data_IF_753472473596
#
_entry.id   IF_753472473596
#
_cell.length_a   1.000
_cell.length_b   1.000
_cell.length_c   1.000
_cell.angle_alpha   90.00
_cell.angle_beta   90.00
_cell.angle_gamma   90.00
#
_symmetry.space_group_name_H-M   'P 1'
#
loop_
_entity.id
_entity.type
_entity.pdbx_description
1 polymer ?
#
# COMPACT_ATOMS: atom_id res chain seq x y z
N UNK A 1 -19.44 9.21 -0.50
CA UNK A 1 -19.60 8.89 -2.49
C UNK A 1 -18.05 9.01 -2.18
N UNK A 2 -17.48 8.12 -3.01
CA UNK A 2 -15.89 7.77 -3.60
C UNK A 2 -15.38 9.16 -4.56
N UNK A 3 -14.58 9.83 -4.42
CA UNK A 3 -14.77 10.84 -5.23
C UNK A 3 -13.86 10.11 -6.54
N UNK A 4 -13.46 10.97 -7.45
CA UNK A 4 -13.13 10.97 -8.32
C UNK A 4 -11.80 11.52 -9.01
N UNK A 5 -10.63 11.49 -8.92
CA UNK A 5 -9.39 12.06 -9.46
C UNK A 5 -9.58 12.18 -11.09
N UNK A 6 -9.20 13.05 -11.72
CA UNK A 6 -8.86 13.33 -12.97
C UNK A 6 -7.28 13.95 -13.36
N UNK A 7 -6.70 13.22 -13.21
CA UNK A 7 -5.41 13.04 -13.46
C UNK A 7 -4.92 13.54 -15.14
N UNK A 8 -4.56 14.73 -15.32
CA UNK A 8 -4.09 15.62 -16.47
C UNK A 8 -2.82 15.04 -16.83
N UNK A 9 -1.64 15.04 -16.06
CA UNK A 9 -0.80 14.23 -15.55
C UNK A 9 -0.20 13.20 -15.93
N UNK A 10 -0.89 12.22 -17.22
CA UNK A 10 -1.31 11.08 -17.31
C UNK A 10 -0.14 10.19 -17.91
N UNK A 11 1.31 10.65 -17.69
CA UNK A 11 2.66 10.06 -18.85
C UNK A 11 2.88 8.97 -18.07
N UNK A 12 2.62 8.57 -16.85
CA UNK A 12 2.85 7.42 -16.19
C UNK A 12 1.41 6.14 -16.87
N UNK A 13 0.81 6.56 -17.03
CA UNK A 13 -0.47 5.40 -17.70
C UNK A 13 -0.71 5.65 -18.91
N UNK A 14 0.75 6.06 -19.80
CA UNK A 14 0.49 5.39 -21.72
C UNK A 14 2.30 4.73 -21.73
N UNK A 15 1.80 4.00 -23.02
CA UNK A 15 2.49 3.78 -23.16
C UNK A 15 3.05 4.03 -25.23
N UNK A 16 3.58 4.21 -25.81
CA UNK A 16 3.39 3.88 -27.38
C UNK A 16 3.31 2.59 -27.48
N UNK A 17 2.44 2.38 -28.86
CA UNK A 17 2.09 0.69 -29.77
C UNK A 17 3.58 0.02 -29.81
N UNK A 18 4.45 0.67 -30.43
CA UNK A 18 5.92 0.22 -30.82
C UNK A 18 6.44 0.16 -29.52
N UNK A 19 6.23 0.26 -28.42
CA UNK A 19 6.97 0.59 -27.18
C UNK A 19 7.02 -1.49 -26.73
N UNK A 20 7.83 -2.08 -25.94
CA UNK A 20 7.99 -3.87 -25.80
C UNK A 20 6.78 -3.33 -24.40
N UNK A 21 6.52 -5.19 -24.73
CA UNK A 21 5.91 -4.96 -23.42
C UNK A 21 6.74 -5.18 -22.12
N UNK A 22 8.13 -5.38 -22.25
CA UNK A 22 8.53 -4.84 -21.11
C UNK A 22 8.83 -4.20 -20.34
N UNK A 23 8.77 -3.10 -21.26
CA UNK A 23 8.72 -1.26 -21.26
C UNK A 23 7.38 -1.03 -20.27
N UNK A 24 5.97 -1.41 -21.02
CA UNK A 24 4.91 -1.36 -20.46
C UNK A 24 5.07 -1.84 -19.39
N UNK A 25 5.47 -3.19 -18.54
CA UNK A 25 4.94 -4.25 -17.70
C UNK A 25 6.00 -2.86 -16.21
N UNK A 26 7.16 -2.38 -16.92
CA UNK A 26 7.95 -1.69 -15.67
C UNK A 26 7.11 -0.49 -15.94
N UNK A 27 6.50 0.17 -16.60
CA UNK A 27 5.59 1.22 -16.27
C UNK A 27 4.24 1.11 -14.94
N UNK A 28 3.52 -0.24 -15.54
CA UNK A 28 2.53 -0.85 -14.88
C UNK A 28 2.89 -0.68 -13.13
N UNK A 29 4.57 -1.21 -13.32
CA UNK A 29 4.90 -1.26 -11.82
C UNK A 29 4.82 -0.51 -11.45
N UNK A 30 5.67 0.90 -11.79
CA UNK A 30 5.78 1.99 -11.49
C UNK A 30 4.91 2.88 -10.97
N UNK A 31 3.74 2.77 -11.78
CA UNK A 31 2.48 3.73 -11.63
C UNK A 31 1.37 2.82 -10.53
N UNK A 32 1.55 1.56 -10.13
CA UNK A 32 1.02 0.84 -9.37
C UNK A 32 -0.41 0.81 -9.77
N UNK A 33 -1.32 0.99 -10.77
CA UNK A 33 -2.15 1.47 -11.56
C UNK A 33 -2.86 -0.25 -11.93
N UNK A 34 -1.69 -1.32 -12.21
CA UNK A 34 -2.41 -2.52 -12.84
C UNK A 34 -2.87 -2.58 -14.31
N UNK A 35 -2.55 -1.11 -14.66
CA UNK A 35 -2.88 -1.12 -16.13
C UNK A 35 -1.67 -0.20 -16.71
N UNK A 36 -1.87 -0.11 -18.37
CA UNK A 36 -1.28 1.12 -19.20
C UNK A 36 -1.99 1.08 -20.16
N UNK A 37 -2.49 2.33 -20.43
CA UNK A 37 -3.06 2.75 -22.01
C UNK A 37 -2.15 2.80 -23.09
N UNK A 38 -2.80 2.03 -24.44
CA UNK A 38 -1.76 2.35 -25.25
C UNK A 38 -2.08 3.19 -25.94
N UNK A 39 -1.04 3.66 -26.73
CA UNK A 39 -1.58 5.00 -27.55
C UNK A 39 -0.67 5.20 -28.98
N UNK A 40 -1.21 5.44 -30.15
CA UNK A 40 -0.34 5.54 -31.19
C UNK A 40 1.03 6.81 -30.86
N UNK A 41 1.52 7.63 -31.85
CA UNK A 41 2.36 8.42 -31.62
C UNK A 41 1.77 9.86 -32.00
N UNK A 42 0.17 9.88 -32.11
CA UNK A 42 -0.33 11.19 -32.06
C UNK A 42 -0.96 11.07 -30.95
N UNK A 43 -1.25 10.17 -29.74
CA UNK A 43 -1.77 9.89 -28.53
C UNK A 43 -3.04 9.26 -28.74
N UNK A 44 -3.46 8.83 -29.72
CA UNK A 44 -4.81 8.41 -29.94
C UNK A 44 -4.89 6.79 -29.25
N UNK A 45 -5.94 6.73 -28.25
CA UNK A 45 -6.20 5.36 -27.71
C UNK A 45 -6.25 4.30 -28.91
N UNK A 46 -5.23 2.95 -28.59
CA UNK A 46 -5.64 1.90 -29.17
C UNK A 46 -6.03 0.49 -28.12
N UNK A 47 -5.69 0.87 -27.17
CA UNK A 47 -6.11 -0.01 -25.81
C UNK A 47 -5.82 -0.02 -24.83
N UNK A 48 -5.42 -1.29 -23.89
CA UNK A 48 -5.10 -1.41 -22.56
C UNK A 48 -4.68 -2.64 -22.28
N UNK A 49 -3.20 -2.71 -21.57
CA UNK A 49 -2.82 -4.03 -21.36
C UNK A 49 -2.72 -3.41 -19.74
N UNK A 50 -3.10 -4.63 -19.12
CA UNK A 50 -3.59 -5.30 -17.75
C UNK A 50 -2.69 -6.23 -17.48
N UNK A 51 -2.53 -6.33 -15.94
CA UNK A 51 -1.71 -7.90 -15.80
C UNK A 51 -2.83 -8.93 -16.37
N UNK A 52 -4.54 -8.96 -16.51
CA UNK A 52 -5.05 -9.91 -16.89
C UNK A 52 -4.67 -10.12 -17.84
N UNK A 53 -4.40 -9.21 -19.10
CA UNK A 53 -4.38 -9.39 -20.40
C UNK A 53 -2.71 -10.12 -20.67
N UNK A 54 -1.79 -9.46 -19.92
CA UNK A 54 -0.44 -10.13 -19.87
C UNK A 54 -0.59 -11.60 -19.74
N UNK A 55 -1.52 -12.20 -18.41
CA UNK A 55 -1.64 -12.93 -18.10
C UNK A 55 -1.79 -14.13 -19.48
N UNK A 56 -3.03 -13.55 -20.09
CA UNK A 56 -3.90 -14.45 -20.82
C UNK A 56 -2.56 -14.97 -22.40
N UNK A 57 -1.94 -13.32 -22.67
CA UNK A 57 -1.10 -13.34 -23.27
C UNK A 57 0.02 -14.21 -23.87
N UNK A 58 0.88 -14.79 -22.46
CA UNK A 58 1.48 -15.57 -21.77
C UNK A 58 0.78 -16.61 -21.98
N UNK A 59 0.05 -17.41 -21.57
CA UNK A 59 -0.77 -18.08 -21.55
C UNK A 59 -0.77 -19.16 -22.58
N UNK A 60 -1.40 -18.11 -23.84
CA UNK A 60 -1.34 -18.44 -25.33
C UNK A 60 -0.23 -18.37 -26.30
N UNK A 61 1.04 -17.81 -25.45
CA UNK A 61 2.62 -17.97 -26.60
C UNK A 61 2.86 -19.41 -26.47
N UNK A 62 2.93 -19.83 -27.57
CA UNK A 62 4.29 -20.62 -27.27
C UNK A 62 5.84 -20.80 -26.90
N UNK A 63 6.15 -18.98 -27.49
CA UNK A 63 7.43 -18.78 -26.92
C UNK A 63 7.46 -17.56 -26.58
N UNK A 64 8.08 -16.93 -25.14
CA UNK A 64 7.51 -15.54 -24.46
C UNK A 64 8.91 -14.80 -25.48
N UNK A 65 8.23 -13.89 -25.85
CA UNK A 65 9.36 -12.43 -26.38
C UNK A 65 8.79 -11.25 -25.83
N UNK A 66 9.35 -10.58 -24.52
CA UNK A 66 8.53 -9.67 -24.01
C UNK A 66 9.38 -8.19 -24.61
N UNK A 67 10.51 -8.41 -25.93
CA UNK A 67 10.65 -7.16 -26.63
C UNK A 67 9.79 -6.77 -27.85
N UNK A 68 8.78 -7.75 -28.11
CA UNK A 68 7.59 -7.65 -29.16
C UNK A 68 7.28 -6.35 -28.55
N UNK A 69 6.22 -5.70 -29.39
CA UNK A 69 5.26 -5.19 -28.99
C UNK A 69 4.50 -4.68 -28.50
N UNK A 70 3.83 -3.83 -27.84
CA UNK A 70 2.97 -3.75 -26.83
C UNK A 70 1.66 -4.23 -26.81
N UNK A 71 1.44 -3.93 -28.33
CA UNK A 71 0.56 -4.32 -29.35
C UNK A 71 -0.05 -5.97 -29.71
N UNK A 72 1.14 -6.65 -29.33
CA UNK A 72 0.74 -8.38 -29.38
C UNK A 72 0.20 -8.85 -27.89
N UNK A 73 -0.24 -8.24 -27.09
CA UNK A 73 -0.59 -8.44 -25.75
C UNK A 73 -1.70 -7.40 -25.43
N UNK A 74 -2.08 -6.36 -25.90
CA UNK A 74 -2.77 -5.10 -25.44
C UNK A 74 -4.60 -6.01 -25.44
N UNK A 75 -5.39 -5.40 -25.23
CA UNK A 75 -7.00 -5.66 -25.37
C UNK A 75 -6.88 -4.22 -25.67
N UNK A 76 -7.83 -3.88 -27.30
CA UNK A 76 -8.60 -2.90 -28.18
C UNK A 76 -9.78 -2.92 -27.78
N UNK A 77 -10.20 -3.56 -27.18
CA UNK A 77 -11.78 -3.10 -26.07
C UNK A 77 -11.62 -2.84 -24.91
N UNK A 78 -11.14 -1.36 -24.81
CA UNK A 78 -10.60 -0.21 -23.80
C UNK A 78 -12.07 0.45 -23.90
N UNK A 79 -12.61 0.24 -22.50
CA UNK A 79 -13.73 1.26 -22.36
C UNK A 79 -12.56 2.99 -21.88
N UNK A 80 -13.28 3.53 -22.60
CA UNK A 80 -13.23 5.65 -22.37
C UNK A 80 -14.06 5.98 -22.38
N UNK A 81 -14.38 7.83 -21.61
CA UNK A 81 -15.29 8.50 -21.55
C UNK A 81 -14.72 9.63 -22.20
N UNK A 82 -15.64 10.35 -22.62
CA UNK A 82 -15.54 11.69 -23.32
C UNK A 82 -14.62 12.83 -22.18
N UNK A 83 -14.20 13.89 -22.66
CA UNK A 83 -13.72 14.42 -21.95
C UNK A 83 -14.69 15.89 -21.46
N UNK A 84 -14.72 16.20 -20.48
CA UNK A 84 -15.93 16.75 -20.13
C UNK A 84 -16.91 15.75 -19.26
N UNK A 85 -16.95 14.42 -19.45
CA UNK A 85 -18.28 13.64 -18.62
C UNK A 85 -17.90 13.89 -17.12
N UNK A 86 -19.22 13.58 -16.88
CA UNK A 86 -19.61 14.40 -15.18
C UNK A 86 -18.82 13.42 -14.27
N UNK A 87 -18.67 13.58 -13.68
CA UNK A 87 -18.72 12.89 -12.07
C UNK A 87 -19.11 12.05 -11.97
N UNK A 88 -19.81 12.00 -11.37
CA UNK A 88 -21.25 11.03 -11.52
C UNK A 88 -21.36 9.67 -12.36
N UNK A 89 -21.48 10.15 -13.87
CA UNK A 89 -21.44 9.31 -14.75
C UNK A 89 -19.97 8.16 -14.93
N UNK A 90 -19.14 9.02 -14.30
CA UNK A 90 -17.91 8.70 -14.04
C UNK A 90 -17.64 7.78 -13.33
N UNK A 91 -17.90 7.90 -11.99
CA UNK A 91 -18.08 7.00 -11.10
C UNK A 91 -18.83 5.57 -11.37
N UNK A 92 -19.87 5.78 -12.15
CA UNK A 92 -21.27 4.77 -12.40
C UNK A 92 -20.05 4.07 -13.21
N UNK A 93 -19.60 4.15 -13.86
CA UNK A 93 -18.72 3.43 -15.11
C UNK A 93 -17.25 2.98 -14.21
N UNK A 94 -16.36 3.36 -13.28
CA UNK A 94 -15.64 2.89 -12.53
C UNK A 94 -16.34 1.69 -11.37
N UNK A 95 -15.00 0.97 -11.10
CA UNK A 95 -15.89 -0.43 -10.80
C UNK A 95 -14.36 -0.92 -10.27
N UNK A 96 -14.83 -2.35 -9.61
CA UNK A 96 -13.29 -3.37 -9.39
C UNK A 96 -12.88 -3.60 -10.91
N UNK A 97 -13.99 -3.90 -11.72
CA UNK A 97 -12.62 -4.22 -12.95
C UNK A 97 -11.98 -2.91 -14.08
N UNK A 98 -12.78 -2.35 -13.59
CA UNK A 98 -12.82 -0.73 -14.39
C UNK A 98 -11.90 0.41 -13.14
N UNK A 99 -10.88 0.10 -13.07
CA UNK A 99 -10.70 0.75 -12.01
C UNK A 99 -9.85 2.14 -12.26
N UNK A 100 -9.41 2.34 -13.98
CA UNK A 100 -9.16 4.03 -14.32
C UNK A 100 -9.72 3.67 -15.64
N UNK A 101 -10.31 4.77 -15.98
CA UNK A 101 -11.12 5.39 -17.67
C UNK A 101 -10.00 6.35 -17.89
N UNK A 102 -9.37 6.52 -19.41
CA UNK A 102 -8.48 7.45 -20.18
C UNK A 102 -10.20 8.49 -20.88
N UNK A 103 -10.04 9.75 -20.88
CA UNK A 103 -10.71 10.51 -20.92
C UNK A 103 -10.41 10.98 -22.66
N UNK A 104 -11.03 10.94 -23.76
CA UNK A 104 -10.51 10.97 -24.43
C UNK A 104 -11.37 12.74 -25.27
N UNK A 105 -10.49 13.20 -26.22
CA UNK A 105 -11.02 14.47 -26.84
C UNK A 105 -11.84 14.43 -28.10
N UNK A 106 -11.97 15.15 -28.78
CA UNK A 106 -13.08 14.82 -30.10
C UNK A 106 -12.50 13.75 -31.22
N UNK A 107 -10.62 13.88 -31.12
CA UNK A 107 -10.13 12.80 -32.01
C UNK A 107 -9.45 11.42 -31.39
N UNK A 108 -10.38 11.62 -30.13
CA UNK A 108 -9.74 9.93 -29.81
C UNK A 108 -8.47 10.38 -28.58
N UNK A 109 -7.63 11.54 -28.79
CA UNK A 109 -6.59 11.23 -27.72
C UNK A 109 -6.96 11.59 -26.48
N UNK A 110 -6.02 10.88 -25.81
CA UNK A 110 -6.00 10.69 -24.75
C UNK A 110 -5.61 12.03 -23.64
N UNK A 111 -6.43 12.72 -22.64
CA UNK A 111 -6.57 14.45 -22.23
C UNK A 111 -6.05 14.12 -20.77
N UNK A 112 -6.32 13.06 -20.13
CA UNK A 112 -6.48 12.65 -18.88
C UNK A 112 -6.88 11.46 -18.60
N UNK A 113 -6.92 10.73 -17.29
CA UNK A 113 -7.43 9.54 -16.62
C UNK A 113 -7.89 9.66 -15.41
N UNK A 114 -9.50 9.35 -15.77
CA UNK A 114 -10.19 9.45 -14.01
C UNK A 114 -10.24 7.96 -13.78
N UNK A 115 -9.73 8.23 -12.21
CA UNK A 115 -9.67 6.76 -11.49
C UNK A 115 -10.14 7.38 -10.65
N UNK A 116 -10.89 6.20 -9.60
CA UNK A 116 -11.41 6.70 -8.05
C UNK A 116 -10.29 7.18 -7.25
N UNK A 117 -10.58 7.92 -6.65
CA UNK A 117 -9.82 8.37 -5.23
C UNK A 117 -10.07 7.22 -4.56
N UNK A 118 -8.66 6.87 -4.16
CA UNK A 118 -8.17 6.02 -3.51
C UNK A 118 -8.80 6.70 -1.61
N UNK A 119 -9.95 6.00 -1.78
CA UNK A 119 -10.97 6.21 -0.07
C UNK A 119 -9.43 6.22 0.73
N UNK A 120 -9.22 7.60 1.08
CA UNK A 120 -7.89 7.68 1.88
C UNK A 120 -7.48 6.65 3.29
N UNK A 121 -7.18 5.73 3.70
CA UNK A 121 -7.13 5.41 4.79
C UNK A 121 -7.18 6.36 5.85
N UNK A 122 -7.99 6.59 6.88
CA UNK A 122 -8.29 7.38 8.02
C UNK A 122 -7.74 6.02 9.36
N UNK A 123 -6.99 7.38 10.07
CA UNK A 123 -6.06 6.37 10.76
C UNK A 123 -6.37 7.77 12.12
N UNK A 124 -7.56 7.21 12.51
CA UNK A 124 -7.74 9.02 13.69
C UNK A 124 -8.41 9.93 13.23
N UNK A 125 -7.88 10.98 13.19
CA UNK A 125 -8.02 12.34 13.01
C UNK A 125 -7.57 12.62 11.46
N UNK A 126 -5.96 11.70 11.22
CA UNK A 126 -5.17 11.78 9.74
C UNK A 126 -5.99 10.98 8.55
N UNK A 127 -6.08 11.74 7.21
CA UNK A 127 -6.50 11.14 6.04
C UNK A 127 -5.12 10.27 5.58
N UNK A 128 -4.69 9.00 5.34
CA UNK A 128 -4.07 8.83 4.50
C UNK A 128 -4.30 8.89 2.98
N UNK A 129 -3.71 8.91 1.96
CA UNK A 129 -3.83 8.67 0.53
C UNK A 129 -2.63 10.11 -0.38
N UNK A 130 -2.55 9.82 -1.67
CA UNK A 130 -2.20 10.79 -2.38
C UNK A 130 -2.29 12.50 -2.19
N UNK A 131 -3.25 12.71 -2.14
CA UNK A 131 -3.45 13.65 -1.40
C UNK A 131 -3.10 14.91 -0.30
N UNK A 132 -2.78 13.65 0.40
CA UNK A 132 -3.06 14.33 1.79
C UNK A 132 -1.57 14.25 2.40
N UNK A 133 -1.17 15.37 3.43
CA UNK A 133 0.56 15.36 4.09
C UNK A 133 0.61 13.60 4.84
N UNK A 134 1.71 13.56 4.41
CA UNK A 134 2.67 12.52 4.91
C UNK A 134 2.22 11.79 6.09
N UNK A 135 1.91 11.21 7.08
CA UNK A 135 1.43 10.90 8.21
C UNK A 135 3.33 9.70 8.53
N UNK A 136 3.71 10.54 9.28
CA UNK A 136 4.94 10.00 10.04
C UNK A 136 4.40 9.47 11.20
N UNK A 137 4.85 7.72 10.73
CA UNK A 137 5.10 6.82 12.30
C UNK A 137 6.35 6.65 12.98
N UNK A 138 6.41 6.97 14.59
CA UNK A 138 7.89 7.09 15.40
C UNK A 138 7.52 5.71 15.38
N UNK A 139 8.64 4.70 14.96
CA UNK A 139 8.97 2.91 15.71
C UNK A 139 9.45 3.31 17.22
N UNK A 140 8.98 3.26 18.53
CA UNK A 140 9.21 3.26 19.27
C UNK A 140 9.68 1.76 19.93
N UNK A 141 8.69 0.69 19.03
CA UNK A 141 9.39 -1.16 19.16
C UNK A 141 9.53 -1.17 20.85
N UNK A 142 10.46 -1.90 20.65
CA UNK A 142 11.29 -2.25 21.76
C UNK A 142 12.30 -1.21 22.54
N UNK A 143 12.98 -0.20 21.77
CA UNK A 143 13.99 0.98 22.14
C UNK A 143 14.03 1.60 23.20
N UNK A 144 12.65 1.33 23.96
CA UNK A 144 12.91 1.53 25.59
C UNK A 144 13.07 0.41 26.81
N UNK A 145 13.80 -0.45 26.14
CA UNK A 145 14.28 -1.55 26.95
C UNK A 145 13.73 -2.24 28.32
N UNK A 146 12.27 -2.16 28.03
CA UNK A 146 11.68 -2.80 29.44
C UNK A 146 11.61 -1.34 30.25
N UNK A 147 11.62 -0.43 30.33
CA UNK A 147 11.83 0.99 31.14
C UNK A 147 10.82 2.02 30.51
N UNK A 148 9.63 2.23 31.33
CA UNK A 148 8.66 3.03 31.14
C UNK A 148 9.18 4.63 31.29
N UNK A 149 10.30 4.98 31.97
CA UNK A 149 10.64 6.59 31.75
C UNK A 149 11.15 6.73 30.23
N UNK A 150 12.15 5.65 30.21
CA UNK A 150 12.30 5.83 28.68
C UNK A 150 11.27 5.89 27.69
N UNK A 151 10.42 5.00 27.57
CA UNK A 151 9.64 5.34 26.83
C UNK A 151 8.69 6.08 26.70
N UNK A 152 8.51 7.26 27.52
CA UNK A 152 7.94 8.36 28.03
C UNK A 152 8.73 9.38 27.22
N UNK A 153 9.82 9.36 27.46
CA UNK A 153 11.01 10.27 26.94
C UNK A 153 11.03 10.13 24.99
N UNK A 154 10.68 8.79 24.48
CA UNK A 154 11.00 8.64 23.38
C UNK A 154 9.24 9.11 22.95
N UNK A 155 8.27 8.86 23.31
CA UNK A 155 7.10 9.75 22.98
C UNK A 155 7.54 11.02 22.71
N UNK A 156 8.06 11.59 23.71
CA UNK A 156 7.92 12.75 23.96
C UNK A 156 9.07 13.51 22.30
N UNK A 157 10.42 12.62 22.67
CA UNK A 157 11.07 13.29 21.45
C UNK A 157 10.51 13.18 20.21
N UNK A 158 9.92 11.71 19.86
CA UNK A 158 8.54 11.86 18.78
C UNK A 158 7.66 12.96 18.16
N UNK A 159 7.27 13.16 19.42
CA UNK A 159 5.81 14.24 19.13
C UNK A 159 6.69 15.80 19.05
N UNK A 160 8.19 15.99 19.67
CA UNK A 160 8.89 17.34 19.55
C UNK A 160 9.14 17.05 18.28
N UNK A 161 9.41 16.13 16.90
CA UNK A 161 10.22 15.89 16.47
C UNK A 161 9.34 15.61 14.73
N UNK A 162 7.62 15.99 15.36
CA UNK A 162 6.81 16.20 14.68
C UNK A 162 6.08 14.89 13.70
N UNK A 163 6.43 13.49 14.50
CA UNK A 163 5.63 12.74 14.65
C UNK A 163 3.97 12.56 14.70
N UNK A 164 3.09 11.86 13.84
CA UNK A 164 1.87 11.45 14.22
C UNK A 164 1.37 10.38 14.90
N UNK A 165 2.42 9.55 14.71
CA UNK A 165 1.94 8.31 15.42
C UNK A 165 3.25 7.86 16.47
N UNK A 166 3.05 7.21 17.64
CA UNK A 166 3.80 6.37 18.20
C UNK A 166 3.52 4.99 18.10
N UNK A 167 4.79 4.04 17.67
CA UNK A 167 3.93 2.60 17.37
C UNK A 167 5.22 1.91 18.34
N UNK A 168 4.56 1.28 18.86
CA UNK A 168 4.65 0.00 20.19
C UNK A 168 4.81 -1.32 19.73
N UNK A 169 5.06 -2.24 20.50
CA UNK A 169 5.18 -3.83 19.80
C UNK A 169 4.62 -4.41 21.50
N UNK A 170 3.36 -4.64 21.11
CA UNK A 170 2.71 -5.64 21.89
C UNK A 170 2.67 -7.47 21.59
N UNK A 171 3.23 -8.03 22.94
CA UNK A 171 3.62 -9.56 22.50
C UNK A 171 2.75 -10.10 23.40
N UNK A 172 2.02 -11.31 23.08
CA UNK A 172 1.77 -12.20 24.07
C UNK A 172 2.69 -13.52 24.11
N UNK A 173 4.08 -13.18 24.75
CA UNK A 173 4.77 -14.13 24.96
C UNK A 173 4.48 -16.00 25.39
N UNK A 174 3.37 -16.07 25.91
CA UNK A 174 3.01 -17.29 26.21
C UNK A 174 2.47 -18.19 24.74
N UNK A 175 2.07 -17.41 23.56
CA UNK A 175 1.44 -17.80 21.81
C UNK A 175 2.46 -17.40 20.93
N UNK A 176 3.68 -16.41 21.60
CA UNK A 176 4.49 -16.28 20.29
C UNK A 176 5.60 -17.78 19.77
N UNK A 177 5.37 -18.67 20.68
CA UNK A 177 6.45 -20.12 20.46
C UNK A 177 6.05 -21.10 20.87
N UNK A 178 5.10 -21.42 20.91
CA UNK A 178 4.52 -23.17 20.76
C UNK A 178 5.31 -23.53 19.57
N UNK A 179 6.64 -23.81 19.69
CA UNK A 179 7.22 -24.61 18.92
C UNK A 179 7.30 -25.94 19.69
N UNK A 180 6.84 -27.30 19.95
CA UNK A 180 8.00 -28.31 20.15
C UNK A 180 8.81 -28.48 19.52
N UNK A 181 10.08 -28.27 19.72
CA UNK A 181 10.98 -28.31 19.28
C UNK A 181 11.31 -29.35 18.79
N UNK A 182 12.15 -29.68 17.64
CA UNK A 182 12.81 -31.30 17.68
C UNK A 182 13.79 -31.46 18.82
N UNK A 183 13.40 -32.40 19.71
CA UNK A 183 14.26 -32.70 20.87
C UNK A 183 15.83 -33.46 20.56
N UNK A 184 16.18 -33.71 19.18
CA UNK A 184 17.35 -33.42 18.70
C UNK A 184 18.52 -32.11 18.27
N UNK A 185 17.73 -31.41 18.01
CA UNK A 185 18.52 -29.93 17.61
C UNK A 185 18.73 -28.91 18.28
N UNK A 186 19.83 -29.06 20.03
CA UNK A 186 19.90 -28.69 20.69
C UNK A 186 20.83 -26.91 20.65
N UNK A 187 21.28 -26.99 19.12
CA UNK A 187 21.98 -25.67 18.92
C UNK A 187 20.88 -24.64 18.33
N UNK A 188 20.17 -25.07 17.96
CA UNK A 188 18.79 -24.18 17.30
C UNK A 188 17.74 -24.27 18.94
N UNK A 189 17.95 -24.79 19.65
CA UNK A 189 16.96 -24.49 21.10
C UNK A 189 17.59 -23.41 21.81
N UNK A 190 19.00 -23.13 22.01
CA UNK A 190 19.41 -21.89 22.94
C UNK A 190 19.51 -20.55 22.07
N UNK A 191 19.70 -20.48 20.34
CA UNK A 191 19.28 -19.16 20.14
C UNK A 191 18.11 -19.01 20.15
N UNK A 192 17.06 -19.51 20.53
CA UNK A 192 15.62 -19.08 20.43
C UNK A 192 15.04 -18.85 21.75
N UNK A 193 16.18 -19.82 22.55
CA UNK A 193 15.68 -19.23 23.78
C UNK A 193 16.08 -17.72 24.77
N UNK A 194 17.61 -17.60 24.32
CA UNK A 194 18.48 -16.11 24.38
C UNK A 194 17.39 -15.13 23.87
N UNK A 195 16.57 -15.48 22.26
CA UNK A 195 15.85 -14.77 22.01
C UNK A 195 14.53 -14.50 22.82
N UNK A 196 14.30 -15.32 23.09
CA UNK A 196 12.65 -15.14 24.31
C UNK A 196 12.88 -14.59 25.50
N UNK A 197 13.97 -14.82 25.97
CA UNK A 197 14.52 -14.22 27.02
C UNK A 197 14.76 -12.69 27.25
N UNK A 198 15.27 -12.03 25.89
CA UNK A 198 15.44 -10.74 25.71
C UNK A 198 14.36 -9.89 25.34
N UNK A 199 13.39 -10.88 24.47
CA UNK A 199 12.17 -10.13 24.57
C UNK A 199 11.42 -9.93 25.71
N UNK A 200 11.53 -10.99 26.68
CA UNK A 200 10.78 -11.01 28.07
C UNK A 200 11.31 -9.81 28.98
N UNK A 201 12.49 -9.66 28.65
CA UNK A 201 13.35 -8.60 29.63
C UNK A 201 12.88 -6.98 29.11
N UNK A 202 12.36 -7.11 28.13
CA UNK A 202 12.72 -5.57 27.04
C UNK A 202 10.95 -5.26 27.25
N UNK A 203 10.26 -6.19 27.33
CA UNK A 203 9.12 -6.04 27.21
C UNK A 203 8.29 -4.95 28.40
N UNK A 204 7.42 -3.92 27.99
CA UNK A 204 6.50 -3.32 29.42
C UNK A 204 5.53 -3.77 29.86
N UNK A 205 5.20 -4.25 30.73
CA UNK A 205 3.71 -4.79 31.41
C UNK A 205 2.56 -4.05 30.78
N UNK A 206 1.54 -4.77 30.67
CA UNK A 206 0.27 -4.04 29.88
C UNK A 206 -0.17 -2.78 30.47
N UNK A 207 -0.30 -2.30 31.52
CA UNK A 207 0.12 -1.70 32.60
C UNK A 207 0.34 -0.04 32.15
N UNK A 208 1.85 -0.15 32.12
CA UNK A 208 2.75 0.62 31.83
C UNK A 208 2.25 0.98 29.97
N UNK A 209 2.12 -0.30 29.16
CA UNK A 209 2.09 0.08 27.35
C UNK A 209 0.68 0.80 27.78
N UNK A 210 -0.29 0.82 28.29
CA UNK A 210 -1.83 1.71 28.18
C UNK A 210 -1.25 3.32 28.78
N UNK A 211 0.11 3.78 29.67
CA UNK A 211 0.48 4.32 30.24
C UNK A 211 1.17 5.16 29.31
N UNK A 212 1.74 4.37 28.60
CA UNK A 212 2.17 4.77 27.43
C UNK A 212 1.45 5.16 25.52
N UNK A 213 0.59 4.56 25.86
CA UNK A 213 -0.83 5.44 25.07
C UNK A 213 -1.57 6.56 25.74
N UNK A 214 -1.94 6.36 26.56
CA UNK A 214 -2.48 7.88 27.08
C UNK A 214 -1.26 8.70 26.88
N UNK A 215 -0.14 8.78 27.65
CA UNK A 215 0.74 9.81 27.10
C UNK A 215 0.91 10.14 25.81
N UNK A 216 0.80 9.19 24.74
CA UNK A 216 1.55 9.87 23.87
C UNK A 216 -0.37 10.29 22.91
N UNK A 217 -1.49 10.03 23.30
CA UNK A 217 -2.62 10.19 22.89
C UNK A 217 -2.86 11.94 23.79
N UNK A 218 -2.65 11.98 24.77
CA UNK A 218 -2.30 13.32 25.37
C UNK A 218 -1.37 14.36 24.75
N UNK A 219 -0.35 13.82 24.22
CA UNK A 219 0.27 14.97 23.24
C UNK A 219 -0.16 14.62 21.66
N UNK A 220 -1.04 13.80 21.27
CA UNK A 220 -1.96 14.44 20.35
C UNK A 220 -1.64 13.08 18.93
N UNK A 221 -0.08 12.47 19.87
CA UNK A 221 0.20 11.51 18.53
C UNK A 221 -1.07 9.91 18.67
N UNK A 222 -1.09 9.42 17.44
CA UNK A 222 -2.11 8.39 17.63
C UNK A 222 -1.01 6.77 18.48
N UNK A 223 -1.45 6.53 19.12
CA UNK A 223 -1.10 5.20 19.87
C UNK A 223 -0.92 3.94 18.72
N UNK A 224 -0.18 3.29 18.61
CA UNK A 224 -0.49 2.24 17.79
C UNK A 224 0.18 0.62 18.25
N UNK A 225 -0.37 -0.74 18.28
CA UNK A 225 0.26 -1.60 18.44
C UNK A 225 -0.02 -2.54 17.10
N UNK A 226 0.85 -3.57 16.60
CA UNK A 226 0.22 -4.55 15.48
C UNK A 226 -0.90 -5.29 16.22
N UNK A 227 -1.78 -5.18 15.18
CA UNK A 227 -2.81 -6.33 15.43
C UNK A 227 -2.78 -7.54 15.33
N UNK A 228 -3.04 -8.70 16.80
CA UNK A 228 -2.84 -10.03 17.04
C UNK A 228 -1.90 -10.65 17.86
N UNK A 229 -1.63 -9.52 19.10
CA UNK A 229 -1.22 -10.00 19.83
C UNK A 229 -1.83 -10.10 21.27
N UNK A 230 -2.53 -9.76 21.70
CA UNK A 230 -3.53 -10.18 22.22
C UNK A 230 -4.89 -9.75 21.90
N UNK A 231 -6.32 -10.98 22.44
CA UNK A 231 -7.89 -10.09 21.96
C UNK A 231 -7.57 -9.33 23.78
N UNK A 232 -7.97 -8.34 23.09
CA UNK A 232 -8.83 -7.41 24.20
C UNK A 232 -9.48 -8.72 25.27
N UNK A 233 -9.31 -8.87 27.00
CA UNK A 233 -10.13 -9.44 27.65
C UNK A 233 -11.43 -8.26 27.88
N UNK A 234 -12.48 -8.89 27.22
CA UNK A 234 -13.72 -8.16 27.50
C UNK A 234 -13.86 -8.53 28.96
N UNK A 235 -14.15 -7.71 30.01
CA UNK A 235 -14.78 -8.02 30.90
C UNK A 235 -16.01 -6.97 31.12
#
# INVERSE_FOLDING_TARGET
MRGILIERNFTQFVVFAEDSILSALSKITANQSRLIFVVSESGILQGVLTDGDFRRWIAGCGEIDLNRPVTAAMNTNCRSAAEGTSTSDLSAQLNSRIIALPLLDSHGRIVAVARRATDGLQIGSHRIGDDAPCFLIAEIGNNHNGDLNTALQLIDAAHAAGADCAKFQMRDMSRLYRNAGDSNDMASDLGTQYTLDLLERFQLSDDELFRCFDHAASKGLVPRAPPGMKPASTN
#
